data_IF_941586886324
#
_entry.id   IF_941586886324
#
_cell.length_a   1.000
_cell.length_b   1.000
_cell.length_c   1.000
_cell.angle_alpha   90.00
_cell.angle_beta   90.00
_cell.angle_gamma   90.00
#
_symmetry.space_group_name_H-M   'P 1'
#
loop_
_entity.id
_entity.type
_entity.pdbx_description
1 polymer ?
#
# COMPACT_ATOMS: atom_id res chain seq x y z
N UNK A 1 27.00 2.38 15.42
CA UNK A 1 26.47 1.77 14.59
C UNK A 1 26.78 3.48 13.82
N UNK A 2 27.59 3.61 12.37
CA UNK A 2 27.64 4.96 12.20
C UNK A 2 26.15 5.24 10.96
N UNK A 3 25.43 5.84 11.39
CA UNK A 3 23.93 5.87 11.01
C UNK A 3 24.84 6.76 9.35
N UNK A 4 24.43 6.68 8.01
CA UNK A 4 24.57 7.52 7.04
C UNK A 4 23.58 8.62 7.39
N UNK A 5 24.29 9.41 6.79
CA UNK A 5 23.82 10.90 7.03
C UNK A 5 23.14 11.42 6.16
N UNK A 6 22.69 10.68 4.68
CA UNK A 6 21.96 11.34 3.58
C UNK A 6 20.80 9.61 3.74
N UNK A 7 20.20 9.70 3.06
CA UNK A 7 19.04 9.08 2.66
C UNK A 7 19.19 8.96 1.43
N UNK A 8 19.46 7.23 0.84
CA UNK A 8 19.30 7.36 -0.68
C UNK A 8 18.57 8.40 -1.62
N UNK A 9 18.89 8.91 -2.44
CA UNK A 9 17.81 9.85 -3.19
C UNK A 9 17.61 9.71 -4.77
N UNK A 10 17.04 10.74 -5.43
CA UNK A 10 16.62 11.00 -6.69
C UNK A 10 16.83 9.47 -7.81
N UNK A 11 15.41 8.60 -7.13
CA UNK A 11 15.54 7.41 -7.34
C UNK A 11 14.21 7.39 -8.75
N UNK A 12 14.31 6.94 -9.94
CA UNK A 12 13.25 7.14 -10.48
C UNK A 12 12.91 5.41 -11.29
N UNK A 13 11.93 5.14 -11.21
CA UNK A 13 11.30 3.59 -11.81
C UNK A 13 10.12 4.13 -12.48
N UNK A 14 10.60 4.04 -13.61
CA UNK A 14 9.66 4.57 -14.78
C UNK A 14 9.13 3.85 -16.23
N UNK A 15 7.92 3.74 -16.05
CA UNK A 15 7.78 2.74 -17.34
C UNK A 15 8.01 0.97 -17.80
N UNK A 16 8.19 0.27 -16.26
CA UNK A 16 8.78 -0.73 -16.68
C UNK A 16 7.79 -1.94 -16.52
N UNK A 17 7.55 -3.23 -16.84
CA UNK A 17 7.46 -4.01 -16.54
C UNK A 17 7.83 -4.88 -15.22
N UNK A 18 6.81 -5.25 -14.14
CA UNK A 18 7.58 -5.88 -13.18
C UNK A 18 6.73 -7.22 -13.25
N UNK A 19 7.10 -8.84 -13.37
CA UNK A 19 6.27 -9.22 -13.30
C UNK A 19 6.49 -10.95 -12.67
N UNK A 20 5.49 -11.77 -12.27
CA UNK A 20 5.79 -13.38 -11.84
C UNK A 20 6.95 -13.62 -11.19
N UNK A 21 6.89 -12.05 -10.32
CA UNK A 21 8.09 -12.36 -8.96
C UNK A 21 7.68 -13.33 -7.91
N UNK A 22 8.50 -14.02 -6.76
CA UNK A 22 8.37 -14.33 -6.12
C UNK A 22 8.59 -15.64 -6.11
N UNK A 23 8.68 -16.23 -6.88
CA UNK A 23 8.77 -17.97 -7.38
C UNK A 23 9.59 -18.31 -6.24
N UNK A 24 11.09 -17.95 -5.81
CA UNK A 24 11.81 -18.74 -4.61
C UNK A 24 11.42 -17.92 -3.91
N UNK A 25 11.33 -17.08 -3.25
CA UNK A 25 11.10 -16.39 -1.71
C UNK A 25 9.54 -15.34 -2.45
N UNK A 26 8.35 -16.29 -2.28
CA UNK A 26 6.80 -15.70 -1.63
C UNK A 26 6.91 -13.84 -1.42
N UNK A 27 7.75 -13.58 -0.48
CA UNK A 27 7.88 -12.22 0.15
C UNK A 27 8.63 -11.19 -0.48
N UNK A 28 8.84 -11.49 -1.52
CA UNK A 28 9.56 -10.57 -2.61
C UNK A 28 8.46 -9.90 -2.69
N UNK A 29 9.12 -8.49 -2.87
CA UNK A 29 8.21 -7.75 -3.27
C UNK A 29 8.77 -6.68 -4.77
N UNK A 30 7.48 -6.73 -5.30
CA UNK A 30 7.88 -6.39 -6.73
C UNK A 30 8.47 -4.77 -6.62
N UNK A 31 8.20 -3.65 -6.49
CA UNK A 31 9.42 -2.75 -6.17
C UNK A 31 9.28 -2.16 -4.46
N UNK A 32 10.67 -1.95 -4.02
CA UNK A 32 10.90 -1.69 -3.01
C UNK A 32 11.79 -0.87 -2.61
N UNK A 33 11.08 0.48 -1.71
CA UNK A 33 11.82 1.91 -1.45
C UNK A 33 11.57 1.98 0.18
N UNK A 34 12.89 1.42 0.85
CA UNK A 34 13.01 1.57 2.44
C UNK A 34 13.71 2.92 2.68
N UNK A 35 13.71 3.87 3.24
CA UNK A 35 14.52 4.56 3.45
C UNK A 35 15.29 5.73 3.01
N UNK A 36 14.54 5.93 1.73
CA UNK A 36 15.19 6.63 0.71
C UNK A 36 13.99 7.88 0.24
N UNK A 37 14.24 9.53 0.00
CA UNK A 37 13.78 10.62 -0.19
C UNK A 37 14.34 10.96 -1.80
N UNK A 38 13.04 11.51 -2.40
CA UNK A 38 13.51 11.63 -3.80
C UNK A 38 13.11 10.72 -4.40
N UNK A 39 11.92 10.00 -4.70
CA UNK A 39 11.38 8.47 -5.00
C UNK A 39 10.69 8.85 -6.22
N UNK A 40 10.69 8.77 -7.25
CA UNK A 40 9.55 8.33 -8.28
C UNK A 40 9.13 6.81 -8.71
N UNK A 41 7.97 6.51 -8.25
CA UNK A 41 7.67 5.05 -8.87
C UNK A 41 6.40 5.41 -9.62
N UNK A 42 6.76 5.69 -11.52
CA UNK A 42 5.29 5.98 -12.60
C UNK A 42 5.83 4.86 -13.21
N UNK A 43 4.02 5.20 -13.81
CA UNK A 43 3.89 4.47 -14.87
C UNK A 43 4.30 2.90 -15.18
N UNK A 44 4.71 2.25 -14.60
CA UNK A 44 4.84 1.15 -14.17
C UNK A 44 3.82 -0.29 -14.39
N UNK A 45 3.73 -1.45 -14.75
CA UNK A 45 2.78 -2.26 -14.78
C UNK A 45 3.54 -3.68 -13.84
N UNK A 46 2.88 -3.92 -13.14
CA UNK A 46 3.44 -4.58 -11.99
C UNK A 46 2.34 -5.67 -11.86
N UNK A 47 2.24 -6.95 -11.72
CA UNK A 47 1.38 -7.89 -11.94
C UNK A 47 2.07 -9.50 -11.88
N UNK A 48 1.32 -10.17 -11.73
CA UNK A 48 1.43 -11.72 -11.24
C UNK A 48 2.64 -12.03 -10.23
N UNK A 49 2.86 -11.18 -9.33
CA UNK A 49 3.36 -10.75 -7.69
C UNK A 49 3.11 -11.83 -6.98
N UNK A 50 3.68 -12.46 -6.17
CA UNK A 50 3.16 -13.81 -5.21
C UNK A 50 3.21 -12.88 -3.76
N UNK A 51 3.24 -11.43 -3.63
CA UNK A 51 3.23 -10.71 -2.21
C UNK A 51 2.56 -9.52 -2.88
N UNK A 52 3.19 -7.91 -2.36
CA UNK A 52 3.10 -6.99 -2.69
C UNK A 52 3.63 -6.20 -3.82
N UNK A 53 3.14 -5.38 -4.47
CA UNK A 53 3.45 -4.78 -5.63
C UNK A 53 4.65 -3.85 -5.18
N UNK A 54 4.30 -3.05 -4.31
CA UNK A 54 4.80 -1.55 -3.82
C UNK A 54 5.09 -1.63 -2.83
N UNK A 55 6.45 -1.22 -2.13
CA UNK A 55 6.43 -0.92 -0.60
C UNK A 55 6.99 0.02 -0.32
N UNK A 56 6.94 0.93 0.76
CA UNK A 56 7.56 1.67 1.04
C UNK A 56 7.64 2.59 2.39
N UNK A 57 8.54 2.44 2.63
CA UNK A 57 9.03 3.17 4.35
C UNK A 57 9.75 1.51 5.01
N UNK A 58 9.83 1.94 6.11
CA UNK A 58 10.48 0.93 6.94
C UNK A 58 10.10 0.92 8.38
N UNK A 59 9.83 2.14 9.35
CA UNK A 59 10.29 2.22 10.24
C UNK A 59 8.70 2.14 11.37
N UNK A 60 8.35 1.21 12.45
CA UNK A 60 7.42 0.97 13.14
C UNK A 60 6.76 1.84 13.56
N UNK A 61 5.67 2.35 13.18
CA UNK A 61 5.25 3.52 14.83
C UNK A 61 5.51 5.01 14.07
N UNK A 62 5.72 5.90 15.19
CA UNK A 62 6.14 7.09 14.89
C UNK A 62 7.17 7.47 14.81
N UNK A 63 8.08 6.00 14.71
CA UNK A 63 9.73 6.34 14.82
C UNK A 63 10.18 7.40 13.99
N UNK A 64 11.22 8.24 14.29
CA UNK A 64 11.65 8.93 13.34
C UNK A 64 12.32 8.10 12.07
N UNK A 65 11.34 8.73 10.62
CA UNK A 65 11.42 8.19 9.47
C UNK A 65 12.68 8.98 8.34
N UNK A 66 13.32 8.52 7.59
CA UNK A 66 14.61 8.76 6.74
C UNK A 66 13.43 9.28 5.17
N UNK A 67 12.36 8.45 5.45
CA UNK A 67 11.56 8.28 3.83
C UNK A 67 10.48 10.03 3.98
N UNK A 68 10.74 10.09 2.89
CA UNK A 68 9.76 11.61 2.06
C UNK A 68 10.15 11.56 0.72
N UNK A 69 9.14 12.76 0.36
CA UNK A 69 9.07 13.00 -0.92
C UNK A 69 9.23 11.85 -2.10
N UNK A 70 8.36 10.79 -1.34
CA UNK A 70 8.30 9.37 -2.75
C UNK A 70 6.96 9.80 -3.51
N UNK A 71 6.75 9.71 -4.82
CA UNK A 71 5.76 9.71 -5.62
C UNK A 71 5.60 8.48 -6.47
N UNK A 72 4.02 7.73 -5.85
CA UNK A 72 3.76 7.15 -6.68
C UNK A 72 2.59 7.14 -7.81
N UNK A 73 3.05 6.95 -9.31
CA UNK A 73 1.81 7.82 -10.09
C UNK A 73 1.55 6.79 -10.74
N UNK A 74 0.68 6.79 -10.93
CA UNK A 74 -0.16 6.16 -12.74
C UNK A 74 0.56 4.64 -12.78
N UNK A 75 0.78 4.08 -12.00
CA UNK A 75 1.17 2.55 -11.98
C UNK A 75 -0.12 1.85 -12.53
N UNK A 76 0.21 0.63 -12.99
CA UNK A 76 -1.04 -0.55 -13.03
C UNK A 76 -0.63 -1.68 -12.20
N UNK A 77 -1.47 -1.72 -11.16
CA UNK A 77 -0.89 -2.97 -10.49
C UNK A 77 -2.34 -4.07 -10.04
N UNK A 78 -1.95 -5.47 -10.29
CA UNK A 78 -3.01 -6.29 -10.81
C UNK A 78 -2.03 -7.71 -10.52
N UNK A 79 -3.39 -8.72 -10.18
CA UNK A 79 -3.02 -10.09 -9.77
C UNK A 79 -1.87 -9.95 -8.68
N UNK A 80 -1.55 -9.75 -7.86
CA UNK A 80 -0.94 -9.66 -6.48
C UNK A 80 -1.66 -10.83 -5.46
N UNK A 81 -0.48 -11.05 -4.96
CA UNK A 81 -0.25 -11.74 -3.58
C UNK A 81 -0.55 -13.36 -4.49
N UNK A 82 -1.48 -14.03 -5.30
CA UNK A 82 -1.45 -15.06 -6.45
C UNK A 82 -2.24 -16.55 -5.22
N UNK A 83 -2.80 -15.93 -3.70
CA UNK A 83 -3.31 -16.91 -3.00
C UNK A 83 -2.02 -17.72 -2.10
N UNK A 84 -0.50 -16.97 -1.85
CA UNK A 84 0.30 -17.70 -1.28
C UNK A 84 0.57 -17.36 0.22
N UNK A 85 0.53 -15.97 0.17
CA UNK A 85 0.72 -15.25 1.28
C UNK A 85 -0.27 -14.31 2.11
N UNK A 86 -0.41 -14.01 3.26
CA UNK A 86 -1.50 -13.15 3.76
C UNK A 86 -0.39 -11.51 4.32
N UNK A 87 -1.20 -10.70 4.75
CA UNK A 87 -0.70 -9.35 5.32
C UNK A 87 -0.11 -8.98 4.11
N UNK A 88 -0.95 -8.30 3.17
CA UNK A 88 -0.16 -7.49 2.09
C UNK A 88 -0.78 -6.21 1.52
N UNK A 89 -0.47 -5.74 0.50
CA UNK A 89 -1.28 -4.62 -0.09
C UNK A 89 -0.90 -4.22 -1.52
N UNK A 90 -1.76 -4.10 -2.48
CA UNK A 90 -1.07 -3.54 -4.02
C UNK A 90 -0.15 -2.72 -3.78
N UNK A 91 -0.30 -1.47 -2.97
CA UNK A 91 0.72 -0.19 -2.17
C UNK A 91 0.62 -0.50 -1.05
N UNK A 92 1.50 -0.88 -0.58
CA UNK A 92 1.79 -0.60 1.58
C UNK A 92 2.68 -0.05 1.62
N UNK A 93 2.23 1.05 2.77
CA UNK A 93 3.47 1.81 3.20
C UNK A 93 3.32 1.80 4.73
N UNK A 94 4.52 1.86 5.53
CA UNK A 94 5.01 1.90 6.25
C UNK A 94 5.90 3.33 7.06
N UNK A 95 5.59 3.43 8.50
CA UNK A 95 5.64 4.96 9.19
C UNK A 95 5.61 6.23 8.93
N UNK A 96 6.54 7.23 8.97
CA UNK A 96 5.97 8.48 8.82
C UNK A 96 7.09 8.84 7.59
N UNK A 97 5.63 9.97 6.62
CA UNK A 97 6.67 9.96 5.28
C UNK A 97 6.20 11.08 4.66
N UNK A 98 6.51 12.57 4.67
CA UNK A 98 5.97 13.81 4.22
C UNK A 98 6.52 14.02 2.68
N UNK A 99 5.60 14.57 2.41
CA UNK A 99 5.95 14.76 1.24
C UNK A 99 5.00 13.26 -0.13
N UNK A 100 5.04 12.10 0.79
CA UNK A 100 4.92 11.53 -0.10
C UNK A 100 3.16 11.69 -0.80
N UNK A 101 2.80 10.74 -1.96
CA UNK A 101 1.76 10.87 -2.58
C UNK A 101 1.85 9.69 -3.76
N UNK A 102 0.74 9.07 -2.94
CA UNK A 102 -0.23 7.99 -4.12
C UNK A 102 -1.22 8.48 -4.67
N UNK A 103 -0.81 8.59 -6.25
CA UNK A 103 -1.62 9.02 -7.06
C UNK A 103 -2.21 8.58 -8.82
N UNK A 104 -3.35 8.46 -8.90
CA UNK A 104 -3.50 8.08 -10.00
C UNK A 104 -3.42 6.52 -10.55
N UNK A 105 -3.14 5.61 -10.15
CA UNK A 105 -2.95 4.64 -9.44
C UNK A 105 -4.53 3.66 -9.88
N UNK A 106 -4.07 2.50 -10.68
CA UNK A 106 -4.84 1.46 -10.79
C UNK A 106 -4.94 0.26 -10.47
N UNK A 107 -5.32 -0.34 -8.92
CA UNK A 107 -4.78 -1.62 -8.10
C UNK A 107 -6.24 -2.18 -8.43
N UNK A 108 -6.26 -3.90 -8.95
CA UNK A 108 -7.46 -4.80 -9.24
C UNK A 108 -6.52 -6.23 -8.75
N UNK A 109 -7.47 -7.13 -8.23
CA UNK A 109 -7.44 -8.09 -8.27
C UNK A 109 -6.10 -9.11 -7.17
N UNK A 110 -5.90 -8.05 -6.17
CA UNK A 110 -5.40 -8.26 -5.00
C UNK A 110 -6.31 -9.48 -4.00
N UNK A 111 -5.07 -10.39 -3.81
CA UNK A 111 -5.56 -11.42 -2.96
C UNK A 111 -4.31 -12.67 -2.15
N UNK A 112 -4.89 -12.67 -1.07
CA UNK A 112 -4.00 -13.85 0.01
C UNK A 112 -4.26 -15.09 0.14
N UNK A 113 -3.78 -15.90 0.70
CA UNK A 113 -3.84 -17.55 1.06
C UNK A 113 -5.39 -17.52 1.50
N UNK A 114 -5.02 -16.53 2.62
CA UNK A 114 -6.45 -16.55 3.48
C UNK A 114 -6.84 -14.95 4.05
N UNK A 115 -6.59 -14.75 4.40
CA UNK A 115 -6.63 -12.92 5.43
C UNK A 115 -5.51 -11.89 5.15
N UNK A 116 -6.11 -10.80 5.75
CA UNK A 116 -5.13 -9.75 4.98
C UNK A 116 -4.97 -8.99 3.94
N UNK A 117 -6.11 -8.75 3.03
CA UNK A 117 -5.21 -8.33 1.69
C UNK A 117 -5.54 -7.05 1.10
N UNK A 118 -5.12 -5.85 1.19
CA UNK A 118 -5.68 -4.79 0.90
C UNK A 118 -5.25 -3.90 -0.56
N UNK A 119 -5.98 -3.37 -0.80
CA UNK A 119 -5.62 -2.31 -2.67
C UNK A 119 -4.20 -1.65 -2.51
N UNK A 120 -5.04 -0.32 -1.26
CA UNK A 120 -4.01 0.45 -1.06
C UNK A 120 -4.16 0.05 0.95
N UNK A 121 -2.59 0.09 1.58
CA UNK A 121 -2.58 -0.52 2.67
C UNK A 121 -1.65 0.45 3.06
N UNK A 122 -1.61 1.23 4.40
CA UNK A 122 -1.14 2.31 4.51
C UNK A 122 -0.96 1.92 6.40
N UNK A 123 0.01 1.44 6.44
CA UNK A 123 0.33 0.49 7.61
C UNK A 123 0.85 1.01 8.97
N UNK A 124 1.50 0.61 10.08
CA UNK A 124 1.30 1.24 11.56
C UNK A 124 2.50 2.40 11.05
N UNK A 125 1.69 3.56 11.75
CA UNK A 125 2.20 4.83 11.84
C UNK A 125 2.73 5.15 10.54
N UNK A 126 2.15 4.80 9.28
CA UNK A 126 1.76 5.89 8.54
C UNK A 126 1.30 7.20 8.59
N UNK A 127 1.91 8.28 8.13
CA UNK A 127 1.70 9.64 8.54
C UNK A 127 1.90 10.91 7.19
N UNK A 128 1.08 11.55 7.16
CA UNK A 128 2.10 13.02 6.05
C UNK A 128 1.54 12.07 4.88
N UNK A 129 0.95 11.34 4.36
CA UNK A 129 0.45 10.62 3.15
C UNK A 129 -0.34 11.17 1.90
N UNK A 130 -0.21 11.52 1.57
CA UNK A 130 -1.75 12.25 0.11
C UNK A 130 -1.87 10.88 -0.76
N UNK A 131 -3.29 9.95 -0.33
CA UNK A 131 -3.37 9.01 -1.29
C UNK A 131 -4.74 9.87 -2.25
N UNK A 132 -4.33 10.08 -3.51
CA UNK A 132 -5.21 10.32 -4.31
C UNK A 132 -5.77 10.18 -5.96
N UNK A 133 -6.78 10.24 -6.06
CA UNK A 133 -7.10 9.72 -7.87
C UNK A 133 -6.76 8.54 -7.55
N UNK A 134 -7.00 7.67 -7.09
CA UNK A 134 -6.72 5.87 -7.28
C UNK A 134 -7.81 5.23 -7.57
N UNK A 135 -7.83 4.40 -8.35
CA UNK A 135 -8.77 3.69 -8.53
C UNK A 135 -8.47 2.10 -8.24
N UNK A 136 -9.25 1.56 -7.58
CA UNK A 136 -8.93 0.32 -6.53
C UNK A 136 -10.16 -0.26 -6.48
N UNK A 137 -9.83 -1.75 -7.06
CA UNK A 137 -11.19 -2.69 -7.15
C UNK A 137 -10.91 -4.35 -7.48
N UNK A 138 -11.76 -4.97 -6.86
CA UNK A 138 -11.71 -6.59 -6.24
C UNK A 138 -10.48 -6.33 -5.87
N UNK A 139 -10.71 -6.71 -4.46
CA UNK A 139 -9.55 -6.79 -3.66
C UNK A 139 -10.16 -7.93 -2.52
N UNK A 140 -9.53 -9.09 -2.35
CA UNK A 140 -10.40 -9.87 -0.98
C UNK A 140 -10.48 -9.65 0.35
N UNK A 141 -10.13 -7.91 0.80
CA UNK A 141 -10.22 -7.84 2.00
C UNK A 141 -10.59 -6.36 1.95
N UNK A 142 -9.75 -5.21 1.92
CA UNK A 142 -10.54 -3.95 1.77
C UNK A 142 -10.05 -3.60 0.04
N UNK A 143 -10.68 -2.47 0.33
CA UNK A 143 -9.60 -1.49 -1.15
C UNK A 143 -8.90 -0.84 -0.29
N UNK A 144 -9.21 -0.15 0.63
CA UNK A 144 -8.23 0.65 1.45
C UNK A 144 -8.31 -0.08 2.61
N UNK A 145 -6.56 0.26 3.13
CA UNK A 145 -7.02 0.08 5.10
C UNK A 145 -6.10 1.14 5.21
N UNK A 146 -6.22 1.57 6.26
CA UNK A 146 -5.11 2.37 7.22
C UNK A 146 -5.34 1.54 8.60
N UNK A 147 -4.00 1.32 9.15
CA UNK A 147 -4.00 1.12 10.21
C UNK A 147 -4.27 1.88 11.37
N UNK A 148 -2.86 2.53 11.74
CA UNK A 148 -2.91 3.62 12.53
C UNK A 148 -1.85 4.66 11.65
N UNK A 149 -1.62 6.14 12.35
CA UNK A 149 -1.10 7.21 11.76
C UNK A 149 -1.85 8.30 12.04
N UNK A 150 -1.05 9.23 10.93
CA UNK A 150 -1.14 10.56 11.48
C UNK A 150 -1.49 11.93 10.30
N UNK A 151 -2.48 12.24 10.08
CA UNK A 151 -2.32 13.81 9.00
C UNK A 151 -2.15 12.69 7.95
N UNK A 152 -3.03 11.73 7.44
CA UNK A 152 -3.10 11.03 6.01
C UNK A 152 -4.44 11.67 5.66
N UNK A 153 -4.22 12.08 3.85
CA UNK A 153 -5.12 12.61 3.20
C UNK A 153 -5.62 11.61 1.80
N UNK A 154 -7.09 11.17 2.25
CA UNK A 154 -7.68 10.06 1.30
C UNK A 154 -8.86 11.34 0.24
N UNK A 155 -8.27 11.07 -0.95
CA UNK A 155 -9.05 12.17 -1.74
C UNK A 155 -9.54 11.58 -3.18
N UNK A 156 -10.70 12.23 -3.47
CA UNK A 156 -10.96 11.72 -4.73
C UNK A 156 -10.56 10.31 -5.47
N UNK A 157 -10.93 9.40 -4.85
CA UNK A 157 -10.13 7.74 -4.72
C UNK A 157 -11.71 7.49 -5.34
N UNK A 158 -11.67 5.96 -5.95
CA UNK A 158 -12.67 4.73 -6.32
C UNK A 158 -12.37 3.61 -5.56
N UNK A 159 -12.91 3.42 -4.74
CA UNK A 159 -12.93 1.95 -4.04
C UNK A 159 -13.86 1.07 -3.90
N UNK A 160 -13.77 -0.14 -4.77
CA UNK A 160 -14.84 -0.54 -5.12
C UNK A 160 -14.40 -2.08 -5.17
N UNK A 161 -15.79 -2.75 -5.14
CA UNK A 161 -15.69 -4.53 -4.69
C UNK A 161 -14.62 -5.05 -4.28
N UNK A 162 -14.57 -4.75 -3.03
CA UNK A 162 -13.70 -5.88 -2.24
C UNK A 162 -14.36 -6.77 -1.27
N UNK A 163 -13.64 -7.40 -0.39
CA UNK A 163 -14.10 -8.16 0.64
C UNK A 163 -15.11 -9.62 -0.69
N UNK A 164 -14.48 -9.87 -1.21
CA UNK A 164 -14.49 -10.96 -2.29
C UNK A 164 -14.83 -12.34 -2.04
N UNK A 165 -13.88 -12.21 -0.41
CA UNK A 165 -13.35 -13.95 -0.19
C UNK A 165 -13.98 -13.72 1.35
N UNK A 166 -14.58 -15.31 1.02
CA UNK A 166 -15.16 -15.41 2.62
C UNK A 166 -14.03 -15.87 3.52
N UNK A 167 -14.31 -16.07 4.72
CA UNK A 167 -13.21 -16.43 5.71
C UNK A 167 -13.00 -17.74 5.30
N UNK A 168 -11.47 -18.38 5.13
CA UNK A 168 -11.10 -19.13 4.85
C UNK A 168 -11.33 -20.31 5.54
N UNK A 169 -11.04 -19.92 7.12
CA UNK A 169 -11.18 -21.54 8.06
C UNK A 169 -11.96 -20.71 9.04
N UNK A 170 -12.58 -21.51 10.15
CA UNK A 170 -13.34 -21.31 11.14
C UNK A 170 -12.40 -20.03 12.39
N UNK A 171 -13.04 -19.44 12.51
CA UNK A 171 -12.27 -18.40 13.40
C UNK A 171 -11.29 -17.33 13.07
N UNK A 172 -11.04 -17.49 11.59
CA UNK A 172 -10.63 -16.11 10.86
C UNK A 172 -11.60 -14.74 10.63
N UNK A 173 -10.96 -13.46 10.68
CA UNK A 173 -11.78 -12.62 10.40
C UNK A 173 -12.46 -12.67 9.50
N UNK A 174 -13.90 -12.03 9.63
CA UNK A 174 -14.42 -11.59 8.34
C UNK A 174 -13.56 -10.03 7.64
N UNK A 175 -13.92 -10.09 6.11
CA UNK A 175 -13.41 -9.29 5.57
C UNK A 175 -14.07 -8.10 5.90
N UNK A 176 -13.27 -6.26 5.58
CA UNK A 176 -13.70 -5.54 6.22
C UNK A 176 -14.26 -4.62 5.59
N UNK A 177 -14.79 -5.09 4.50
CA UNK A 177 -15.98 -4.39 3.58
C UNK A 177 -15.01 -3.20 2.78
N UNK A 178 -15.14 -2.17 1.61
CA UNK A 178 -14.55 -1.99 0.79
C UNK A 178 -13.13 -0.73 2.03
N UNK A 179 -13.93 -0.15 2.65
CA UNK A 179 -13.25 0.71 3.40
C UNK A 179 -12.63 0.06 4.76
N UNK A 180 -11.71 -0.36 5.75
CA UNK A 180 -10.91 -0.37 6.49
C UNK A 180 -10.57 0.47 7.56
N UNK A 181 -10.90 0.86 8.44
CA UNK A 181 -10.33 2.30 9.69
C UNK A 181 -9.76 0.95 10.83
N UNK A 182 -8.50 1.29 10.93
CA UNK A 182 -7.85 0.48 12.37
C UNK A 182 -7.91 0.93 13.92
N UNK A 183 -6.88 1.26 14.51
CA UNK A 183 -6.73 1.37 15.61
C UNK A 183 -6.83 2.99 16.10
N UNK A 184 -7.93 3.65 16.81
CA UNK A 184 -8.20 4.85 16.86
C UNK A 184 -7.09 5.51 17.66
N UNK A 185 -6.87 7.03 17.43
CA UNK A 185 -5.72 7.66 18.46
C UNK A 185 -6.10 9.12 18.73
N UNK A 186 -5.50 9.42 19.82
CA UNK A 186 -6.00 11.44 19.84
C UNK A 186 -5.77 12.26 19.24
N UNK A 187 -5.41 12.08 18.07
CA UNK A 187 -5.26 12.99 16.99
C UNK A 187 -5.87 12.67 15.64
N UNK A 188 -5.85 13.37 14.77
CA UNK A 188 -6.35 13.39 13.56
C UNK A 188 -5.50 12.02 12.64
N UNK A 189 -6.02 10.90 12.17
CA UNK A 189 -5.63 9.69 11.91
C UNK A 189 -5.45 10.36 10.22
N UNK A 190 -6.62 10.31 9.79
CA UNK A 190 -7.02 10.73 8.34
C UNK A 190 -7.73 11.99 8.17
N UNK A 191 -8.05 12.39 6.97
CA UNK A 191 -9.33 13.13 6.40
C UNK A 191 -9.48 12.61 4.68
N UNK A 192 -10.88 12.46 4.86
CA UNK A 192 -11.51 11.12 4.08
C UNK A 192 -12.48 12.24 3.14
N UNK A 193 -12.36 12.25 1.79
CA UNK A 193 -13.29 13.41 0.91
C UNK A 193 -13.33 13.09 -0.30
N UNK A 194 -14.65 13.34 -0.47
CA UNK A 194 -14.65 12.87 -2.06
C UNK A 194 -13.95 11.83 -2.38
N UNK A 195 -14.41 10.83 -2.04
CA UNK A 195 -14.12 9.35 -2.49
C UNK A 195 -15.65 8.72 -2.59
N UNK A 196 -15.72 7.89 -3.81
CA UNK A 196 -16.60 6.81 -3.96
C UNK A 196 -16.38 5.44 -3.52
N UNK A 197 -17.17 4.37 -3.05
CA UNK A 197 -17.08 3.72 -2.19
C UNK A 197 -18.54 2.77 -2.73
N UNK A 198 -18.46 1.88 -3.68
CA UNK A 198 -19.34 0.58 -4.19
C UNK A 198 -18.66 -0.89 -4.15
#
# INVERSE_FOLDING_TARGET
>A
MNIPTHPTNSIKILYNEVSYGGNVFPSGVAVISHRATDVTIAGNNIHHHRYTGISIGWEWGYSPSYTSDVLVQGNYIYNTGQHILCDQGGIYTLGIQPGTVITGNVIKNVFSYAIYMWGIYLDEGTSQVVVSNNVVYNTGWASFFQHYGANNTIINNVFARASLNPPPQPGDDNPDGDIHIGLAESHTSLTFTRNIIY
#
